data_IF_856004794133
#
_entry.id   IF_856004794133
#
_cell.length_a   1.000
_cell.length_b   1.000
_cell.length_c   1.000
_cell.angle_alpha   90.00
_cell.angle_beta   90.00
_cell.angle_gamma   90.00
#
_symmetry.space_group_name_H-M   'P 1'
#
loop_
_entity.id
_entity.type
_entity.pdbx_description
1 polymer ?
#
# COMPACT_ATOMS: atom_id res chain seq x y z
N UNK A 1 20.30 -7.85 -3.16
CA UNK A 1 19.21 -7.82 -3.47
C UNK A 1 18.50 -6.71 -2.48
N UNK A 2 17.41 -6.59 -3.30
CA UNK A 2 16.92 -4.93 -2.39
C UNK A 2 15.86 -5.43 -1.66
N UNK A 3 15.98 -5.25 -0.32
CA UNK A 3 15.28 -5.75 0.74
C UNK A 3 13.54 -5.39 0.42
N UNK A 4 12.84 -6.42 1.24
CA UNK A 4 11.33 -6.26 0.95
C UNK A 4 11.01 -4.72 1.71
N UNK A 5 10.33 -4.18 1.11
CA UNK A 5 10.03 -2.79 0.86
C UNK A 5 8.64 -3.24 2.52
N UNK A 6 8.00 -1.89 3.53
CA UNK A 6 7.96 -2.18 4.69
C UNK A 6 6.45 -3.17 4.03
N UNK A 7 6.05 -2.09 2.74
CA UNK A 7 4.17 -1.88 2.56
C UNK A 7 3.95 -2.51 0.83
N UNK A 8 3.17 -2.56 0.78
CA UNK A 8 2.32 -3.30 -0.75
C UNK A 8 1.34 -2.66 -0.93
N UNK A 9 1.05 -1.13 -1.56
CA UNK A 9 0.07 -0.93 -2.10
C UNK A 9 -0.41 -1.22 -3.65
N UNK A 10 -1.69 -1.59 -3.15
CA UNK A 10 -2.09 -1.63 -4.40
C UNK A 10 -3.39 -0.76 -4.67
N UNK A 11 -2.72 0.24 -5.87
CA UNK A 11 -3.87 0.95 -6.50
C UNK A 11 -4.78 0.44 -7.58
N UNK A 12 -6.09 0.33 -7.82
CA UNK A 12 -6.86 -0.07 -8.46
C UNK A 12 -7.42 1.53 -9.75
N UNK A 13 -7.58 1.37 -10.35
CA UNK A 13 -7.84 2.55 -11.42
C UNK A 13 -9.26 1.84 -12.25
N UNK A 14 -9.82 3.12 -12.81
CA UNK A 14 -10.87 2.60 -13.48
C UNK A 14 -10.31 3.40 -14.84
N UNK A 15 -10.60 2.58 -15.80
CA UNK A 15 -10.20 2.41 -17.18
C UNK A 15 -12.13 2.55 -18.22
N UNK A 16 -11.69 2.74 -19.49
CA UNK A 16 -12.73 2.67 -20.33
C UNK A 16 -12.84 1.11 -20.55
N UNK A 17 -11.64 0.38 -20.21
CA UNK A 17 -11.52 -1.09 -20.76
C UNK A 17 -11.63 -1.70 -19.52
N UNK A 18 -12.62 -1.67 -18.41
CA UNK A 18 -12.83 -1.79 -16.75
C UNK A 18 -11.63 -1.68 -15.94
N UNK A 19 -11.41 -2.06 -14.59
CA UNK A 19 -10.55 -1.88 -13.60
C UNK A 19 -9.18 -2.80 -14.08
N UNK A 20 -7.94 -2.00 -13.76
CA UNK A 20 -6.70 -2.09 -13.64
C UNK A 20 -6.33 -1.74 -12.06
N UNK A 21 -5.45 -3.04 -12.07
CA UNK A 21 -4.80 -2.70 -10.93
C UNK A 21 -3.09 -2.74 -11.13
N UNK A 22 -2.27 -1.64 -10.52
CA UNK A 22 -1.02 -1.54 -10.33
C UNK A 22 -0.34 -1.44 -8.62
N UNK A 23 0.47 -2.23 -8.92
CA UNK A 23 1.25 -2.68 -7.11
C UNK A 23 2.20 -1.31 -7.12
N UNK A 24 2.53 -1.25 -5.79
CA UNK A 24 3.61 -0.28 -5.48
C UNK A 24 4.32 -0.86 -4.21
N UNK A 25 5.80 -1.28 -4.38
CA UNK A 25 6.22 -1.05 -2.98
C UNK A 25 6.79 -0.04 -2.60
N UNK A 26 6.00 0.26 -1.17
CA UNK A 26 6.86 1.61 -0.31
C UNK A 26 7.38 1.47 0.99
N UNK A 27 7.84 1.73 1.58
CA UNK A 27 8.84 1.75 2.80
C UNK A 27 7.46 2.72 3.80
N UNK A 28 7.15 4.44 3.36
CA UNK A 28 6.60 4.64 4.38
C UNK A 28 5.43 4.80 3.47
N UNK A 29 4.37 5.11 4.61
CA UNK A 29 2.55 5.48 3.92
C UNK A 29 2.06 6.67 3.63
N UNK A 30 3.36 7.86 3.79
CA UNK A 30 3.54 8.76 3.57
C UNK A 30 3.78 9.17 2.01
N UNK A 31 4.10 8.03 0.86
CA UNK A 31 4.99 7.85 -0.63
C UNK A 31 3.25 7.57 -0.51
N UNK A 32 1.99 7.15 -0.46
CA UNK A 32 0.98 7.04 -1.34
C UNK A 32 0.76 8.42 -1.59
N UNK A 33 0.69 9.32 -0.92
CA UNK A 33 0.23 10.78 -1.07
C UNK A 33 1.08 11.33 -2.55
N UNK A 34 2.22 10.58 -3.08
CA UNK A 34 3.10 11.41 -3.86
C UNK A 34 2.08 10.18 -5.15
N UNK A 35 2.29 9.11 -4.77
CA UNK A 35 1.21 8.12 -6.35
C UNK A 35 -0.31 8.51 -6.51
N UNK A 36 -0.85 9.16 -5.67
CA UNK A 36 -2.17 9.79 -5.50
C UNK A 36 -2.03 10.96 -6.40
N UNK A 37 -0.71 11.80 -6.54
CA UNK A 37 -0.47 13.38 -6.52
C UNK A 37 0.11 13.23 -8.35
N UNK A 38 1.04 12.35 -8.16
CA UNK A 38 2.07 11.74 -9.41
C UNK A 38 0.95 11.31 -10.45
N UNK A 39 0.35 10.41 -10.06
CA UNK A 39 -0.50 9.40 -10.73
C UNK A 39 -1.05 9.70 -11.79
N UNK A 40 -2.08 8.76 -12.70
CA UNK A 40 -2.22 8.90 -14.27
C UNK A 40 -3.55 10.55 -13.65
N UNK A 41 -4.18 10.29 -12.65
CA UNK A 41 -5.59 11.03 -12.69
C UNK A 41 -6.09 10.30 -10.85
N UNK A 42 -5.37 11.26 -10.05
CA UNK A 42 -6.77 11.17 -8.77
C UNK A 42 -8.00 10.33 -9.34
N UNK A 43 -9.11 11.10 -9.77
CA UNK A 43 -10.34 11.04 -10.59
C UNK A 43 -10.45 10.03 -10.42
N UNK A 44 -9.36 8.83 -11.53
CA UNK A 44 -9.42 7.73 -11.89
C UNK A 44 -9.45 6.57 -10.74
N UNK A 45 -8.94 6.76 -9.68
CA UNK A 45 -8.55 6.02 -8.68
C UNK A 45 -10.06 5.60 -7.57
N UNK A 46 -10.15 3.93 -8.19
CA UNK A 46 -11.12 3.47 -7.76
C UNK A 46 -10.84 3.01 -5.95
N UNK A 47 -9.83 2.54 -5.30
CA UNK A 47 -9.57 2.07 -4.15
C UNK A 47 -7.75 2.09 -4.34
N UNK A 48 -7.48 1.74 -2.66
CA UNK A 48 -6.33 2.24 -2.70
C UNK A 48 -6.47 0.62 -1.72
N UNK A 49 -5.59 -0.58 -1.68
CA UNK A 49 -5.18 -1.51 -0.65
C UNK A 49 -4.34 -1.67 -0.30
N UNK A 50 -3.32 -1.06 0.96
CA UNK A 50 -2.28 -1.39 1.73
C UNK A 50 -2.52 -2.32 2.57
N UNK A 51 -1.04 -3.40 2.27
CA UNK A 51 -0.68 -4.31 2.93
C UNK A 51 0.46 -4.04 3.82
N UNK A 52 0.99 -4.42 5.47
CA UNK A 52 1.88 -5.05 5.85
C UNK A 52 2.92 -6.13 4.96
N UNK A 53 4.21 -5.99 4.39
CA UNK A 53 4.74 -7.19 4.00
C UNK A 53 5.10 -7.78 5.06
N UNK A 54 4.98 -9.18 5.31
CA UNK A 54 4.69 -10.08 6.70
C UNK A 54 6.04 -10.60 6.86
N UNK A 55 7.26 -10.35 6.25
CA UNK A 55 8.25 -11.23 6.39
C UNK A 55 9.40 -10.19 7.19
N UNK A 56 9.40 -9.16 7.45
CA UNK A 56 9.69 -8.08 7.90
C UNK A 56 10.72 -8.48 9.25
N UNK A 57 10.37 -9.69 10.35
CA UNK A 57 10.74 -10.14 11.67
C UNK A 57 10.02 -9.43 12.60
N UNK A 58 8.70 -8.43 12.28
CA UNK A 58 8.03 -7.84 12.78
C UNK A 58 6.57 -8.87 13.63
N UNK A 59 6.65 -8.83 15.18
CA UNK A 59 5.91 -9.50 16.43
C UNK A 59 4.39 -8.77 15.94
N UNK A 60 3.94 -9.60 15.72
CA UNK A 60 2.10 -9.43 14.64
C UNK A 60 1.20 -9.09 16.15
N UNK A 61 1.25 -8.39 16.95
CA UNK A 61 0.50 -8.42 18.33
C UNK A 61 -0.98 -7.71 17.40
N UNK A 62 -1.90 -8.72 18.14
CA UNK A 62 -3.02 -8.51 17.87
C UNK A 62 -3.13 -6.62 18.94
N UNK A 63 -4.29 -6.04 19.25
CA UNK A 63 -4.44 -4.89 19.64
C UNK A 63 -4.26 -5.09 20.84
N UNK A 64 -4.88 -5.77 21.61
CA UNK A 64 -5.25 -6.09 23.07
C UNK A 64 -3.57 -6.99 23.71
N UNK A 65 -2.52 -7.09 22.90
CA UNK A 65 -1.26 -7.76 22.92
C UNK A 65 -0.53 -6.57 22.99
N UNK A 66 -0.30 -5.57 22.16
CA UNK A 66 0.35 -4.24 21.95
C UNK A 66 -0.24 -2.90 23.27
N UNK A 67 -1.11 -2.85 23.34
CA UNK A 67 -1.44 -2.44 24.69
C UNK A 67 -0.97 -2.63 26.14
N UNK A 68 -0.89 -4.14 26.19
CA UNK A 68 -0.09 -4.14 27.61
C UNK A 68 1.42 -4.29 27.31
N UNK A 69 2.37 -3.42 26.33
CA UNK A 69 3.28 -3.14 26.44
C UNK A 69 3.83 -2.05 27.34
#
# INVERSE_FOLDING_TARGET
MSQPSRWLAVVTYRTDSGLVTVEHDIEELEEIQDLVEAGPSWFAISGIKITLQRDLGYERLTIEQAEAL
#
